data_IF_056844735474
#
_entry.id   IF_056844735474
#
_cell.length_a   1.000
_cell.length_b   1.000
_cell.length_c   1.000
_cell.angle_alpha   90.00
_cell.angle_beta   90.00
_cell.angle_gamma   90.00
#
_symmetry.space_group_name_H-M   'P 1'
#
loop_
_entity.id
_entity.type
_entity.pdbx_description
1 polymer ?
#
# COMPACT_ATOMS: atom_id res chain seq x y z
N UNK A 1 35.00 7.68 3.95
CA UNK A 1 34.92 7.16 2.31
C UNK A 1 33.75 8.45 1.54
N UNK A 2 34.58 8.62 0.28
CA UNK A 2 33.74 10.00 -0.29
C UNK A 2 33.60 9.54 -1.91
N UNK A 3 32.61 9.36 -2.31
CA UNK A 3 32.50 8.51 -3.85
C UNK A 3 32.17 10.35 -4.45
N UNK A 4 33.26 10.58 -5.21
CA UNK A 4 32.62 11.26 -6.78
C UNK A 4 32.26 10.52 -7.73
N UNK A 5 31.56 11.28 -8.21
CA UNK A 5 30.44 11.88 -9.25
C UNK A 5 30.83 12.44 -10.56
N UNK A 6 31.34 11.73 -11.33
CA UNK A 6 31.69 12.71 -13.00
C UNK A 6 30.47 13.41 -13.04
N UNK A 7 30.86 14.96 -13.73
CA UNK A 7 30.15 15.68 -14.44
C UNK A 7 30.60 16.93 -14.60
N UNK A 8 29.98 17.74 -14.84
CA UNK A 8 30.61 18.89 -15.20
C UNK A 8 30.76 19.85 -13.99
N UNK A 9 30.07 19.99 -12.94
CA UNK A 9 30.76 19.77 -12.11
C UNK A 9 30.52 19.05 -10.95
N UNK A 10 31.94 18.52 -10.47
CA UNK A 10 32.10 16.89 -9.79
C UNK A 10 31.53 17.36 -8.31
N UNK A 11 30.42 16.21 -8.10
CA UNK A 11 30.03 15.98 -6.89
C UNK A 11 30.75 15.55 -5.58
N UNK A 12 30.90 15.59 -4.61
CA UNK A 12 31.37 14.62 -3.34
C UNK A 12 30.19 13.90 -2.53
N UNK A 13 29.53 12.87 -2.59
CA UNK A 13 29.13 12.17 -1.44
C UNK A 13 30.02 11.80 -0.65
N UNK A 14 29.40 11.71 0.27
CA UNK A 14 30.39 11.32 2.00
C UNK A 14 29.25 10.23 2.47
N UNK A 15 30.18 8.93 2.52
CA UNK A 15 29.87 7.76 2.42
C UNK A 15 29.74 7.22 4.39
N UNK A 16 29.70 8.60 4.92
CA UNK A 16 29.47 7.79 6.28
C UNK A 16 28.75 7.44 6.62
N UNK A 17 28.67 6.08 7.90
CA UNK A 17 27.73 4.81 8.07
C UNK A 17 27.39 4.33 6.89
N UNK A 18 27.94 4.33 5.84
CA UNK A 18 27.78 3.29 4.79
C UNK A 18 28.43 1.84 5.30
N UNK A 19 28.94 1.61 5.79
CA UNK A 19 29.63 0.60 6.10
C UNK A 19 29.19 -0.57 7.39
N UNK A 20 28.60 0.41 8.11
CA UNK A 20 27.82 -0.17 9.32
C UNK A 20 26.43 -0.74 8.77
N UNK A 21 25.69 0.25 7.63
CA UNK A 21 24.20 -0.23 6.91
C UNK A 21 25.18 -1.09 6.05
N UNK A 22 26.17 -1.39 5.29
CA UNK A 22 26.22 -2.84 4.75
C UNK A 22 26.60 -3.70 5.68
N UNK A 23 27.07 -3.77 6.61
CA UNK A 23 27.58 -5.01 7.35
C UNK A 23 26.01 -5.66 8.26
N UNK A 24 25.26 -4.63 8.61
CA UNK A 24 23.65 -4.57 9.22
C UNK A 24 22.61 -5.27 8.44
N UNK A 25 23.24 -5.27 6.26
CA UNK A 25 22.75 -5.67 5.69
C UNK A 25 22.90 -7.16 5.34
N UNK A 26 24.28 -7.04 5.62
CA UNK A 26 24.96 -8.68 5.55
C UNK A 26 24.64 -9.39 6.42
N UNK A 27 24.29 -9.30 7.40
CA UNK A 27 24.18 -9.61 9.12
C UNK A 27 22.44 -10.18 8.71
N UNK A 28 21.44 -9.00 8.87
CA UNK A 28 19.84 -9.68 8.36
C UNK A 28 19.53 -10.27 7.40
N UNK A 29 20.88 -10.40 5.82
CA UNK A 29 20.38 -11.41 5.12
C UNK A 29 21.65 -13.02 5.48
N UNK A 30 21.99 -12.95 6.27
CA UNK A 30 22.80 -13.84 7.07
C UNK A 30 24.31 -14.33 6.08
N UNK A 31 24.84 -12.78 5.15
CA UNK A 31 25.85 -13.05 4.57
C UNK A 31 27.32 -13.12 4.88
N UNK A 32 27.30 -12.47 6.35
CA UNK A 32 28.52 -12.60 6.93
C UNK A 32 29.02 -14.02 7.07
N UNK A 33 30.45 -13.41 6.84
CA UNK A 33 31.70 -14.49 6.35
C UNK A 33 31.49 -15.31 5.02
N UNK A 34 30.30 -14.94 3.90
CA UNK A 34 30.45 -15.08 2.12
C UNK A 34 31.46 -14.16 1.75
N UNK A 35 31.31 -15.12 0.33
CA UNK A 35 32.28 -14.37 -0.57
C UNK A 35 31.18 -13.53 -1.33
N UNK A 36 30.00 -12.99 -0.92
CA UNK A 36 28.64 -12.29 -1.37
C UNK A 36 28.57 -11.68 -0.25
N UNK A 37 29.44 -11.41 0.93
CA UNK A 37 28.96 -10.30 1.64
C UNK A 37 29.47 -8.85 1.88
N UNK A 38 29.01 -7.42 1.75
CA UNK A 38 29.08 -6.39 0.78
C UNK A 38 30.09 -5.98 2.14
N UNK A 39 30.03 -5.89 3.10
CA UNK A 39 31.10 -5.20 3.88
C UNK A 39 32.01 -5.72 4.27
N UNK A 40 32.11 -7.16 5.33
CA UNK A 40 33.50 -8.23 5.19
C UNK A 40 32.94 -9.54 4.15
N UNK A 41 33.64 -9.66 3.27
CA UNK A 41 33.53 -11.08 2.43
C UNK A 41 34.49 -11.79 3.23
N UNK A 42 33.87 -13.19 3.14
CA UNK A 42 34.96 -14.29 4.05
C UNK A 42 34.85 -15.43 2.80
N UNK A 43 35.43 -16.31 3.67
CA UNK A 43 35.49 -17.80 2.49
C UNK A 43 34.64 -18.26 2.95
N UNK A 44 33.42 -18.37 3.05
CA UNK A 44 32.20 -19.66 2.81
C UNK A 44 31.63 -18.83 1.56
N UNK A 45 31.12 -20.41 0.96
CA UNK A 45 30.35 -19.98 -0.68
C UNK A 45 29.15 -19.48 -0.47
N UNK A 46 28.84 -18.63 -0.93
CA UNK A 46 27.49 -17.77 -1.56
C UNK A 46 26.24 -18.75 -1.22
N UNK A 47 26.43 -20.16 -1.63
CA UNK A 47 25.17 -21.13 -1.36
C UNK A 47 25.39 -21.49 0.18
N UNK A 48 25.75 -20.40 1.03
CA UNK A 48 25.82 -20.48 2.21
C UNK A 48 24.62 -19.73 2.84
N UNK A 49 24.21 -18.59 1.85
CA UNK A 49 23.61 -18.16 2.27
C UNK A 49 22.34 -18.40 1.83
N UNK A 50 21.05 -18.32 3.03
CA UNK A 50 19.55 -18.90 2.87
C UNK A 50 18.95 -18.45 1.68
N UNK A 51 18.49 -19.26 0.73
CA UNK A 51 17.65 -19.03 -0.34
C UNK A 51 16.34 -18.04 0.48
N UNK A 52 16.04 -17.35 -0.96
CA UNK A 52 14.84 -16.25 -0.53
C UNK A 52 13.60 -17.15 -0.03
N UNK A 53 13.11 -16.92 0.68
CA UNK A 53 12.01 -18.18 0.68
C UNK A 53 10.71 -17.78 0.08
N UNK A 54 10.36 -18.71 -0.75
CA UNK A 54 9.40 -18.44 -2.13
C UNK A 54 8.12 -17.46 -1.35
N UNK A 55 7.50 -16.54 -2.21
CA UNK A 55 6.47 -15.57 -1.56
C UNK A 55 5.01 -16.57 -1.70
N UNK A 56 4.43 -16.64 -0.20
CA UNK A 56 3.44 -17.01 -0.74
C UNK A 56 2.48 -16.91 -1.91
N UNK A 57 2.39 -18.52 -2.12
CA UNK A 57 1.41 -18.46 -3.85
C UNK A 57 -0.22 -17.88 -3.24
N UNK A 58 -0.66 -16.35 -3.89
CA UNK A 58 -2.19 -15.97 -3.57
C UNK A 58 -3.03 -16.85 -4.32
N UNK A 59 -4.13 -16.73 -4.07
CA UNK A 59 -5.25 -17.59 -4.47
C UNK A 59 -6.12 -16.44 -5.52
N UNK A 60 -5.77 -17.07 -6.60
CA UNK A 60 -6.51 -15.95 -7.84
C UNK A 60 -8.13 -15.46 -7.12
N UNK A 61 -8.74 -13.95 -7.92
CA UNK A 61 -9.42 -13.11 -7.57
C UNK A 61 -10.33 -14.73 -8.45
N UNK A 62 -11.65 -14.70 -8.16
CA UNK A 62 -13.01 -15.75 -7.79
C UNK A 62 -13.70 -14.64 -9.06
N UNK A 63 -13.66 -13.05 -9.14
CA UNK A 63 -14.34 -12.24 -10.01
C UNK A 63 -15.39 -12.13 -9.00
N UNK A 64 -16.56 -11.27 -9.79
CA UNK A 64 -17.47 -11.20 -8.37
C UNK A 64 -18.87 -10.15 -9.72
N UNK A 65 -19.68 -10.65 -9.91
CA UNK A 65 -21.21 -9.60 -10.04
C UNK A 65 -20.89 -8.16 -9.85
N UNK A 66 -20.86 -7.46 -11.05
CA UNK A 66 -21.14 -5.77 -10.46
C UNK A 66 -22.62 -5.62 -9.76
N UNK A 67 -22.51 -4.73 -8.78
CA UNK A 67 -23.46 -3.83 -8.31
C UNK A 67 -24.99 -3.43 -8.99
N UNK A 68 -25.97 -3.81 -8.82
CA UNK A 68 -27.63 -3.50 -9.43
C UNK A 68 -27.65 -2.14 -9.01
N UNK A 69 -28.21 -1.06 -10.11
CA UNK A 69 -28.92 -0.15 -9.54
C UNK A 69 -29.54 0.53 -8.55
N UNK A 70 -30.07 -0.47 -7.75
CA UNK A 70 -31.03 -0.90 -6.67
C UNK A 70 -29.96 -1.10 -5.33
N UNK A 71 -29.21 -1.87 -5.36
CA UNK A 71 -28.06 -2.41 -4.63
C UNK A 71 -27.33 -1.57 -4.42
N UNK A 72 -26.48 -0.92 -5.25
CA UNK A 72 -26.04 0.59 -4.84
C UNK A 72 -26.73 1.59 -4.37
N UNK A 73 -27.82 2.11 -4.90
CA UNK A 73 -28.59 2.99 -4.45
C UNK A 73 -29.04 2.63 -3.05
N UNK A 74 -29.29 1.69 -2.26
CA UNK A 74 -29.31 1.21 -1.47
C UNK A 74 -28.05 1.36 -0.36
N UNK A 75 -26.89 0.60 -1.00
CA UNK A 75 -25.80 1.07 -0.24
C UNK A 75 -25.23 2.68 -0.05
N UNK A 76 -25.30 3.31 -0.88
CA UNK A 76 -25.54 4.81 -0.92
C UNK A 76 -26.09 5.32 0.36
N UNK A 77 -27.26 4.58 0.49
CA UNK A 77 -28.34 5.44 1.78
C UNK A 77 -27.91 4.61 3.03
N UNK A 78 -27.60 3.48 2.90
CA UNK A 78 -27.13 2.98 4.32
C UNK A 78 -26.05 3.58 4.58
N UNK A 79 -24.81 3.83 3.84
CA UNK A 79 -23.56 4.61 4.48
C UNK A 79 -23.81 5.92 5.23
N UNK A 80 -24.81 6.79 3.93
CA UNK A 80 -25.13 8.06 4.59
C UNK A 80 -25.83 8.40 5.88
N UNK A 81 -26.36 6.99 6.34
CA UNK A 81 -27.04 7.44 7.48
C UNK A 81 -26.00 6.99 8.51
N UNK A 82 -24.64 6.57 8.28
CA UNK A 82 -24.00 6.22 9.31
C UNK A 82 -22.87 7.18 9.60
N UNK A 83 -22.92 8.25 8.45
CA UNK A 83 -21.31 9.57 8.51
C UNK A 83 -22.29 10.14 9.52
N UNK A 84 -21.13 10.64 10.02
CA UNK A 84 -21.33 12.12 10.97
C UNK A 84 -21.86 13.19 10.69
N UNK A 85 -22.79 14.14 11.06
CA UNK A 85 -23.47 15.31 10.35
C UNK A 85 -21.63 16.12 9.83
N UNK A 86 -21.86 16.65 8.67
CA UNK A 86 -21.04 17.85 7.76
C UNK A 86 -20.80 18.99 9.47
N UNK A 87 -19.46 18.75 9.35
CA UNK A 87 -18.92 19.95 10.27
C UNK A 87 -18.78 21.42 9.87
N UNK A 88 -20.20 22.14 9.78
CA UNK A 88 -20.17 23.42 9.63
C UNK A 88 -19.28 23.85 10.62
N UNK A 89 -17.95 24.30 10.30
CA UNK A 89 -17.22 25.45 11.23
C UNK A 89 -16.60 26.39 10.14
N UNK A 90 -17.50 27.53 10.53
CA UNK A 90 -17.08 28.77 9.59
C UNK A 90 -17.54 28.76 8.67
N UNK A 91 -18.57 29.82 8.18
CA UNK A 91 -18.80 30.10 6.75
C UNK A 91 -17.94 30.08 5.25
N UNK A 92 -16.40 30.34 5.95
CA UNK A 92 -15.31 30.52 4.71
C UNK A 92 -14.91 28.92 4.29
N UNK A 93 -14.77 28.05 5.26
CA UNK A 93 -14.32 26.93 4.64
C UNK A 93 -15.02 25.82 3.67
N UNK A 94 -14.54 26.06 2.68
CA UNK A 94 -15.18 25.02 1.51
C UNK A 94 -15.16 23.53 2.23
N UNK A 95 -16.34 23.11 2.86
CA UNK A 95 -16.39 21.35 3.22
C UNK A 95 -16.97 20.86 1.53
N UNK A 96 -15.92 20.00 1.50
CA UNK A 96 -16.24 19.21 0.21
C UNK A 96 -17.48 17.95 0.99
N UNK A 97 -18.37 17.89 0.09
CA UNK A 97 -19.54 16.82 0.16
C UNK A 97 -18.72 15.40 0.52
N UNK A 98 -19.30 14.49 1.15
CA UNK A 98 -19.04 13.40 1.62
C UNK A 98 -18.96 12.54 0.37
N UNK A 99 -17.78 12.27 -0.23
CA UNK A 99 -17.75 11.21 -1.04
C UNK A 99 -17.43 9.92 -1.02
N UNK A 100 -18.21 9.35 -0.98
CA UNK A 100 -18.54 7.39 -1.15
C UNK A 100 -18.76 7.18 -2.00
N UNK A 101 -18.19 5.66 -2.13
CA UNK A 101 -17.51 4.65 -3.21
C UNK A 101 -17.96 3.44 -2.91
N UNK A 102 -19.03 2.42 -3.83
CA UNK A 102 -19.26 1.13 -3.60
C UNK A 102 -18.73 0.42 -4.81
N UNK A 103 -18.26 -0.64 -4.50
CA UNK A 103 -18.05 -1.58 -5.59
C UNK A 103 -18.30 -3.39 -4.75
N UNK A 104 -18.77 -4.12 -5.83
CA UNK A 104 -18.54 -5.07 -5.40
C UNK A 104 -17.73 -5.98 -4.73
N UNK A 105 -17.43 -6.75 -3.86
CA UNK A 105 -15.81 -7.71 -3.51
C UNK A 105 -16.47 -9.25 -3.48
N UNK A 106 -17.94 -9.60 -2.70
CA UNK A 106 -18.06 -10.57 -3.23
C UNK A 106 -19.78 -10.66 -3.60
N UNK A 107 -20.13 -12.09 -3.72
CA UNK A 107 -21.63 -11.97 -4.01
C UNK A 107 -22.91 -11.62 -2.83
N UNK A 108 -21.96 -11.53 -1.38
CA UNK A 108 -22.53 -10.74 -0.53
C UNK A 108 -22.17 -9.28 0.16
N UNK A 109 -21.05 -9.48 -0.32
CA UNK A 109 -20.46 -7.99 0.16
C UNK A 109 -19.69 -7.25 -0.87
N UNK A 110 -20.38 -6.22 -0.70
CA UNK A 110 -19.64 -4.67 -0.88
C UNK A 110 -18.52 -4.17 -0.27
N UNK A 111 -17.52 -3.53 -1.39
CA UNK A 111 -16.36 -2.94 -0.58
C UNK A 111 -16.88 -1.37 -0.60
N UNK A 112 -16.83 -0.60 0.95
CA UNK A 112 -17.12 0.74 0.80
C UNK A 112 -15.92 1.65 0.76
N UNK A 113 -15.93 2.59 0.03
CA UNK A 113 -14.70 3.67 0.76
C UNK A 113 -15.37 4.62 1.37
N UNK A 114 -15.28 5.19 2.45
CA UNK A 114 -15.66 6.58 2.90
C UNK A 114 -14.79 7.62 2.86
N UNK A 115 -14.83 8.90 2.95
CA UNK A 115 -14.04 9.76 2.14
C UNK A 115 -14.47 10.19 3.66
N UNK A 116 -12.82 10.59 4.37
CA UNK A 116 -12.71 11.21 5.32
C UNK A 116 -11.72 12.28 5.71
N UNK A 117 -10.65 12.37 5.00
CA UNK A 117 -10.44 14.18 5.10
C UNK A 117 -9.43 14.49 3.43
N UNK A 118 -9.03 15.52 3.24
CA UNK A 118 -8.54 15.89 2.07
C UNK A 118 -7.41 16.92 2.34
N UNK A 119 -6.30 16.41 2.01
CA UNK A 119 -5.24 17.73 2.00
C UNK A 119 -5.09 18.38 0.94
N UNK A 120 -4.29 19.09 0.08
CA UNK A 120 -4.09 19.80 -0.68
C UNK A 120 -3.34 18.55 -1.91
N UNK A 121 -2.95 17.42 -1.69
CA UNK A 121 -2.90 16.50 -3.03
C UNK A 121 -3.11 14.95 -2.56
N UNK A 122 -3.91 14.59 -1.39
CA UNK A 122 -4.37 14.03 -1.23
C UNK A 122 -5.70 13.45 -0.42
N UNK A 123 -6.40 12.67 -1.05
CA UNK A 123 -7.82 12.65 0.17
C UNK A 123 -7.65 11.30 1.22
N UNK A 124 -7.63 10.97 2.07
CA UNK A 124 -8.04 10.00 3.10
C UNK A 124 -9.27 9.26 2.91
N UNK A 125 -9.19 7.80 3.03
CA UNK A 125 -10.54 7.01 3.14
C UNK A 125 -10.45 6.41 4.07
N UNK A 126 -11.67 5.93 4.84
CA UNK A 126 -12.26 4.84 5.73
C UNK A 126 -12.67 3.52 4.30
N UNK A 127 -12.12 2.55 4.91
CA UNK A 127 -12.17 1.16 4.43
C UNK A 127 -13.51 1.19 5.05
N UNK A 128 -14.36 0.13 4.47
CA UNK A 128 -15.44 -1.10 5.05
C UNK A 128 -15.96 -2.04 4.22
N UNK A 129 -16.24 -2.87 5.13
CA UNK A 129 -17.21 -3.75 4.00
C UNK A 129 -18.81 -4.06 4.57
N UNK A 130 -19.91 -3.91 3.49
CA UNK A 130 -21.37 -4.46 3.70
C UNK A 130 -21.66 -5.38 2.88
N UNK A 131 -22.71 -5.53 3.85
CA UNK A 131 -23.69 -6.89 2.84
C UNK A 131 -24.80 -6.01 1.78
N UNK A 132 -24.40 -6.59 0.88
CA UNK A 132 -24.93 -6.20 -0.60
C UNK A 132 -26.59 -5.88 -0.66
N UNK A 133 -27.06 -6.98 0.85
CA UNK A 133 -28.51 -6.92 0.93
C UNK A 133 -29.20 -6.45 2.21
N UNK A 134 -30.23 -5.70 2.22
CA UNK A 134 -30.75 -4.85 3.17
C UNK A 134 -30.62 -5.60 4.67
N UNK A 135 -30.61 -4.91 5.57
CA UNK A 135 -30.33 -3.74 5.81
C UNK A 135 -28.56 -3.01 5.48
N UNK A 136 -28.13 -3.90 4.67
CA UNK A 136 -26.68 -3.20 3.84
C UNK A 136 -25.91 -3.06 5.38
N UNK A 137 -25.62 -3.99 6.27
CA UNK A 137 -25.11 -4.17 7.87
C UNK A 137 -23.40 -4.21 7.32
N UNK A 138 -22.86 -3.64 8.53
CA UNK A 138 -21.48 -3.87 8.42
C UNK A 138 -20.90 -5.13 8.56
N UNK A 139 -20.35 -5.85 8.17
CA UNK A 139 -19.21 -6.92 7.69
C UNK A 139 -17.84 -7.12 8.10
N UNK A 140 -17.14 -8.11 8.47
CA UNK A 140 -15.76 -8.14 8.79
C UNK A 140 -15.24 -7.85 7.16
N UNK A 141 -14.12 -7.29 7.73
CA UNK A 141 -13.27 -6.86 6.27
C UNK A 141 -11.56 -7.22 6.77
N UNK A 142 -11.16 -8.49 6.22
CA UNK A 142 -10.04 -9.02 6.38
C UNK A 142 -8.84 -8.70 5.66
N UNK A 143 -7.87 -7.87 6.02
CA UNK A 143 -6.92 -7.31 5.04
C UNK A 143 -5.56 -7.40 5.85
N UNK A 144 -4.68 -7.90 5.46
CA UNK A 144 -3.53 -8.11 5.84
C UNK A 144 -2.30 -6.39 5.62
N UNK A 145 -2.08 -6.50 7.27
CA UNK A 145 -1.17 -5.28 8.19
C UNK A 145 -0.22 -5.34 6.96
N UNK A 146 0.34 -3.63 6.83
CA UNK A 146 1.45 -3.49 6.55
C UNK A 146 2.64 -3.76 7.49
N UNK A 147 3.76 -3.96 7.14
CA UNK A 147 4.69 -4.71 8.15
C UNK A 147 5.05 -3.23 8.86
N UNK A 148 4.83 -2.15 8.94
CA UNK A 148 5.69 -0.69 8.93
C UNK A 148 4.42 -0.56 10.27
N UNK A 149 3.30 -0.97 10.30
CA UNK A 149 2.49 -0.43 11.68
C UNK A 149 0.82 -0.43 10.25
N UNK A 150 -0.03 -0.21 11.64
CA UNK A 150 -1.48 -0.18 10.70
C UNK A 150 -1.34 1.05 10.42
N UNK A 151 -1.98 1.27 8.90
CA UNK A 151 -2.17 2.67 8.53
C UNK A 151 -3.73 2.92 8.94
N UNK A 152 -4.08 3.56 9.69
CA UNK A 152 -5.67 3.59 10.05
C UNK A 152 -6.40 4.34 8.90
N UNK A 153 -5.95 5.33 8.05
CA UNK A 153 -6.74 5.93 6.91
C UNK A 153 -5.80 5.39 5.46
N UNK A 154 -6.60 5.02 4.47
CA UNK A 154 -5.63 5.20 3.28
C UNK A 154 -5.68 6.04 2.49
N UNK A 155 -4.89 6.77 1.83
CA UNK A 155 -4.82 7.59 1.12
C UNK A 155 -4.28 6.87 -0.33
N UNK A 156 -5.28 8.12 -1.41
CA UNK A 156 -5.05 7.54 -2.96
C UNK A 156 -5.68 6.19 -3.38
N UNK A 157 -6.84 6.34 -2.59
CA UNK A 157 -7.37 4.68 -2.85
C UNK A 157 -7.82 4.10 -4.33
N UNK A 158 -7.39 3.48 -4.78
CA UNK A 158 -8.30 2.34 -5.92
C UNK A 158 -8.65 1.16 -5.83
N UNK A 159 -9.72 0.61 -6.32
CA UNK A 159 -9.95 -0.59 -6.07
C UNK A 159 -10.42 -0.84 -7.54
N UNK A 160 -10.16 -2.79 -8.08
CA UNK A 160 -10.42 -2.82 -9.62
C UNK A 160 -11.13 -3.91 -9.33
N UNK A 161 -12.59 -4.07 -9.44
CA UNK A 161 -13.40 -4.85 -8.92
C UNK A 161 -13.18 -6.62 -10.39
N UNK A 162 -12.65 -6.04 -11.25
CA UNK A 162 -12.00 -6.77 -12.36
C UNK A 162 -11.41 -7.86 -11.64
N UNK A 163 -10.19 -7.39 -11.06
CA UNK A 163 -9.17 -7.94 -10.65
C UNK A 163 -8.51 -8.15 -9.47
N UNK A 164 -9.52 -7.77 -8.61
CA UNK A 164 -9.64 -7.76 -7.08
C UNK A 164 -8.41 -7.15 -6.42
N UNK A 165 -7.86 -6.23 -7.38
CA UNK A 165 -6.81 -5.45 -6.78
C UNK A 165 -7.42 -4.04 -5.85
N UNK A 166 -6.43 -3.91 -4.73
CA UNK A 166 -6.51 -2.93 -4.22
C UNK A 166 -5.08 -2.30 -4.15
N UNK A 167 -5.13 -0.52 -4.11
CA UNK A 167 -3.86 -0.05 -4.36
C UNK A 167 -4.07 1.13 -3.27
N UNK A 168 -2.93 1.76 -2.81
CA UNK A 168 -3.25 2.88 -1.79
C UNK A 168 -2.03 3.81 -2.07
N UNK A 169 -1.57 5.05 -2.57
CA UNK A 169 -0.43 5.73 -3.03
C UNK A 169 -0.66 7.09 -1.69
N UNK A 170 0.09 6.85 -0.36
CA UNK A 170 -0.30 8.03 0.50
C UNK A 170 1.65 8.98 -0.05
N UNK A 171 0.90 10.13 -0.96
CA UNK A 171 2.25 11.00 -1.31
C UNK A 171 2.66 11.95 0.39
N UNK A 172 3.84 12.19 0.45
CA UNK A 172 4.17 12.90 1.61
C UNK A 172 4.42 14.52 0.63
N UNK A 173 4.50 14.88 -0.30
CA UNK A 173 4.19 15.77 -1.10
C UNK A 173 3.79 16.10 -2.88
N UNK A 174 3.45 16.94 -3.37
CA UNK A 174 3.07 16.86 -4.51
C UNK A 174 3.25 16.34 -5.40
N UNK A 175 4.56 16.03 -5.58
CA UNK A 175 5.63 15.76 -6.75
C UNK A 175 5.66 14.35 -6.59
N UNK A 176 5.40 13.57 -5.47
CA UNK A 176 5.28 12.21 -5.07
C UNK A 176 6.45 11.32 -5.25
N UNK A 177 7.82 12.32 -4.62
CA UNK A 177 9.03 11.46 -4.55
C UNK A 177 8.71 11.72 -2.70
N UNK A 178 8.43 10.92 -2.15
CA UNK A 178 8.42 10.59 -0.73
C UNK A 178 6.82 10.11 -0.03
N UNK A 179 6.90 9.20 0.86
CA UNK A 179 5.64 8.72 1.20
C UNK A 179 5.13 6.74 0.97
N UNK A 180 4.23 6.82 1.28
CA UNK A 180 4.00 5.38 1.20
C UNK A 180 3.12 4.49 -0.16
N UNK A 181 3.39 3.42 -0.23
CA UNK A 181 2.39 2.76 -1.43
C UNK A 181 2.21 1.53 -0.94
N UNK A 182 1.18 0.63 -1.38
CA UNK A 182 1.08 -0.48 -0.68
C UNK A 182 -0.17 -0.61 -1.68
N UNK A 183 0.05 -2.35 -2.33
CA UNK A 183 -0.99 -2.81 -3.14
C UNK A 183 -1.86 -4.22 -2.43
N UNK A 184 -2.84 -4.57 -2.53
CA UNK A 184 -3.36 -5.85 -2.17
C UNK A 184 -4.30 -6.35 -2.74
N UNK A 185 -3.95 -7.82 -3.08
CA UNK A 185 -4.84 -8.32 -4.00
C UNK A 185 -6.36 -9.21 -3.12
N UNK A 186 -7.52 -9.56 -3.50
CA UNK A 186 -8.38 -9.87 -2.91
C UNK A 186 -8.46 -11.36 -3.21
N UNK A 187 -8.08 -12.53 -2.37
CA UNK A 187 -8.41 -13.87 -2.73
C UNK A 187 -9.73 -14.61 -2.61
N UNK A 188 -10.85 -13.84 -1.91
CA UNK A 188 -12.57 -14.03 -2.10
C UNK A 188 -12.74 -14.30 -1.05
N UNK A 189 -11.51 -14.03 0.25
CA UNK A 189 -11.55 -13.91 1.40
C UNK A 189 -10.92 -12.97 2.05
N UNK A 190 -9.54 -12.63 2.04
CA UNK A 190 -9.32 -11.13 2.19
C UNK A 190 -8.04 -10.71 1.27
N UNK A 191 -8.05 -9.22 1.40
CA UNK A 191 -6.95 -8.69 0.91
C UNK A 191 -5.14 -9.07 1.44
N UNK A 192 -4.71 -9.57 0.90
CA UNK A 192 -3.45 -10.24 0.66
C UNK A 192 -2.47 -9.12 0.44
N UNK A 193 -1.32 -8.73 1.19
CA UNK A 193 -0.83 -7.51 0.48
C UNK A 193 0.17 -8.15 0.12
N UNK A 194 0.31 -7.62 -1.53
CA UNK A 194 1.55 -7.98 -2.60
C UNK A 194 2.60 -6.78 -3.46
N UNK A 195 2.41 -5.65 -2.12
CA UNK A 195 3.64 -4.73 -2.79
C UNK A 195 3.91 -3.81 -1.59
N UNK A 196 4.25 -3.32 -1.26
CA UNK A 196 4.57 -2.68 -0.35
C UNK A 196 6.15 -1.44 -0.15
N UNK A 197 5.97 -0.19 -0.46
CA UNK A 197 6.96 0.42 -0.91
C UNK A 197 7.09 1.90 0.49
N UNK A 198 8.10 2.21 1.00
CA UNK A 198 8.33 3.17 1.66
C UNK A 198 9.65 4.39 1.13
N UNK A 199 9.23 5.79 1.04
CA UNK A 199 10.37 6.59 0.98
C UNK A 199 10.10 8.14 1.92
N UNK A 200 10.20 7.56 3.35
CA UNK A 200 10.43 8.55 4.38
C UNK A 200 10.91 10.14 4.14
N UNK A 201 11.64 10.12 3.11
CA UNK A 201 12.70 11.60 2.68
C UNK A 201 12.05 11.86 1.66
N UNK A 202 11.80 12.68 1.33
CA UNK A 202 11.58 13.51 -0.27
C UNK A 202 13.05 13.94 -0.73
N UNK A 203 13.49 13.27 -1.63
CA UNK A 203 14.76 12.71 -2.53
C UNK A 203 14.44 13.20 -3.70
N UNK A 204 13.50 13.10 -4.06
CA UNK A 204 13.55 13.57 -5.76
C UNK A 204 13.30 12.36 -6.78
N UNK A 205 13.20 10.91 -6.09
CA UNK A 205 13.07 9.36 -6.48
C UNK A 205 11.28 9.31 -6.53
N UNK A 206 11.50 8.68 -8.08
CA UNK A 206 10.14 8.32 -8.25
C UNK A 206 9.34 6.87 -7.47
N UNK A 207 8.39 6.93 -7.08
CA UNK A 207 7.63 5.43 -6.32
C UNK A 207 8.50 4.28 -7.22
N UNK A 208 8.86 4.01 -8.70
CA UNK A 208 9.82 3.15 -8.69
C UNK A 208 10.62 2.63 -8.26
N UNK A 209 11.71 3.66 -7.93
CA UNK A 209 12.62 3.29 -7.49
C UNK A 209 12.58 3.57 -5.67
N UNK A 210 11.65 3.55 -5.03
CA UNK A 210 11.81 3.39 -3.79
C UNK A 210 11.85 2.12 -3.17
N UNK A 211 12.60 1.89 -1.47
CA UNK A 211 12.55 0.50 -1.16
C UNK A 211 11.29 -0.05 -1.14
N UNK A 212 11.61 -1.33 -1.28
CA UNK A 212 10.58 -2.29 -1.82
C UNK A 212 10.73 -3.27 0.14
N UNK A 213 9.81 -2.88 0.60
CA UNK A 213 9.31 -3.72 1.83
C UNK A 213 8.72 -4.54 2.20
N UNK A 214 8.01 -5.16 1.14
CA UNK A 214 7.18 -6.34 0.97
C UNK A 214 7.21 -6.20 -0.25
N UNK A 215 6.73 -7.36 -0.79
CA UNK A 215 6.65 -8.02 -1.83
C UNK A 215 6.16 -9.64 -2.14
N UNK A 216 4.86 -9.69 -2.71
CA UNK A 216 4.30 -11.56 -2.51
C UNK A 216 3.92 -11.60 -4.37
N UNK A 217 4.22 -12.64 -5.13
CA UNK A 217 3.96 -12.86 -6.28
C UNK A 217 2.23 -12.88 -6.67
N UNK A 218 1.77 -11.89 -7.15
CA UNK A 218 0.57 -11.55 -7.30
C UNK A 218 0.18 -12.95 -8.34
N UNK A 219 -0.85 -13.61 -8.46
CA UNK A 219 -1.65 -14.90 -9.46
C UNK A 219 -1.49 -13.84 -10.48
N UNK A 220 -0.39 -15.30 -11.43
CA UNK A 220 -0.71 -14.63 -13.02
C UNK A 220 -2.02 -13.92 -13.13
N UNK A 221 -2.63 -13.34 -14.18
CA UNK A 221 -3.70 -13.16 -14.67
C UNK A 221 -4.09 -14.49 -15.42
N UNK A 222 -5.36 -14.56 -16.01
CA UNK A 222 -6.06 -16.11 -16.76
C UNK A 222 -5.75 -15.85 -17.78
#
# INVERSE_FOLDING_TARGET
QVLELPGEEPAQVLLKGLPDLLQRVDQVQQRLGTVSALAAPGEQPASAVPGLQPAAALRPYPGVKPLGARERTGLLAAVRKTLPPAKTEDADDYVMPPRIEVYPLTAQQALVFEFSDCGAYICLFDISSRSRTAPYALQPLQMQALPAGSVDHAGGLNYYPETGELSSFLMGRGIGDCGEMASWHFDGQAFQLTDYRRMPTCSGLGYEDWPVLWSAEAPKRP
#
